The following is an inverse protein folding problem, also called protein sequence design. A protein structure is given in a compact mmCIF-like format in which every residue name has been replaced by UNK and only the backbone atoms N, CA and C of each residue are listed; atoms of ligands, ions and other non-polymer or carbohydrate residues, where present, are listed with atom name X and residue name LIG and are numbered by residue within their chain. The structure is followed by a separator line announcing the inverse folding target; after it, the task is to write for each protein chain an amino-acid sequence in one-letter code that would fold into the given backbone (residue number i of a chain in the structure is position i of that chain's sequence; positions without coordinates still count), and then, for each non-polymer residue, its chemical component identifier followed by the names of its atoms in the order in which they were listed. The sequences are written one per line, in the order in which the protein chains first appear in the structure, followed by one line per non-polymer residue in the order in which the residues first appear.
data_IF_391095519063
#
_entry.id   IF_391095519063
#
_cell.length_a   1.000
_cell.length_b   1.000
_cell.length_c   1.000
_cell.angle_alpha   90.00
_cell.angle_beta   90.00
_cell.angle_gamma   90.00
#
_symmetry.space_group_name_H-M   'P 1'
#
loop_
_entity.id
_entity.type
_entity.pdbx_description
1 polymer ?
#
# COMPACT_ATOMS: atom_id res chain seq x y z
N UNK A 1 14.85 17.83 50.25
CA UNK A 1 14.86 16.44 50.51
C UNK A 1 14.56 15.67 49.30
N UNK A 2 15.46 15.37 48.43
CA UNK A 2 16.98 15.43 48.26
C UNK A 2 16.93 13.50 48.12
N UNK A 3 17.17 13.05 46.89
CA UNK A 3 18.03 12.21 46.43
C UNK A 3 17.69 11.67 44.37
N UNK A 4 18.56 12.23 43.53
CA UNK A 4 19.78 11.94 43.46
C UNK A 4 19.71 10.29 42.96
N UNK A 5 20.24 9.88 41.57
CA UNK A 5 20.73 8.68 41.49
C UNK A 5 21.48 9.10 39.52
N UNK A 6 22.00 9.06 39.58
CA UNK A 6 22.99 9.64 38.59
C UNK A 6 23.87 8.29 38.13
N UNK A 7 24.17 7.72 37.24
CA UNK A 7 25.05 7.11 37.05
C UNK A 7 25.70 6.87 35.71
N UNK A 8 27.06 7.84 35.12
CA UNK A 8 27.54 7.89 34.40
C UNK A 8 28.74 6.62 34.41
N UNK A 9 28.49 6.13 32.99
CA UNK A 9 29.91 5.43 32.76
C UNK A 9 30.36 5.69 31.29
N UNK A 10 31.64 6.31 30.97
CA UNK A 10 31.87 6.24 29.70
C UNK A 10 33.66 5.65 30.43
N UNK A 11 34.16 4.80 29.51
CA UNK A 11 35.84 4.94 29.01
C UNK A 11 36.12 4.42 27.91
N UNK A 12 36.72 4.80 27.30
CA UNK A 12 37.47 4.78 26.06
C UNK A 12 38.64 4.16 25.39
N UNK A 13 39.07 3.84 24.05
CA UNK A 13 40.27 3.22 23.68
C UNK A 13 40.49 1.78 23.68
N UNK A 14 41.18 1.58 21.59
CA UNK A 14 41.80 2.68 20.99
C UNK A 14 42.06 1.65 19.83
N UNK A 15 42.31 2.19 18.97
CA UNK A 15 44.06 2.32 18.27
C UNK A 15 44.41 1.09 17.37
N UNK A 16 44.87 0.75 16.46
CA UNK A 16 45.43 -0.18 15.95
C UNK A 16 45.49 -0.20 14.48
N UNK A 17 46.09 0.33 13.43
CA UNK A 17 46.08 0.24 12.23
C UNK A 17 46.79 -0.92 11.49
N UNK A 18 47.30 -1.01 10.34
CA UNK A 18 48.45 -1.37 9.20
C UNK A 18 47.72 -2.80 8.16
N UNK A 19 47.22 -2.17 6.77
CA UNK A 19 48.25 -2.87 5.37
C UNK A 19 48.82 -4.06 5.82
N UNK A 20 48.18 -5.49 5.08
CA UNK A 20 49.19 -6.14 4.28
C UNK A 20 48.84 -6.91 3.15
N UNK A 21 48.73 -6.26 1.63
CA UNK A 21 49.82 -6.47 0.75
C UNK A 21 49.58 -7.87 0.02
N UNK A 22 49.03 -7.83 -1.37
CA UNK A 22 49.62 -8.76 -2.22
C UNK A 22 49.01 -9.84 -2.91
N UNK A 23 48.67 -10.09 -4.00
CA UNK A 23 48.41 -10.96 -4.79
C UNK A 23 47.52 -11.35 -4.93
N UNK A 24 47.19 -11.69 -6.99
CA UNK A 24 48.17 -12.23 -7.84
C UNK A 24 47.58 -11.57 -8.86
N UNK A 25 48.12 -11.20 -10.12
CA UNK A 25 48.06 -11.08 -11.29
C UNK A 25 47.44 -12.51 -12.19
N UNK A 26 46.89 -12.37 -13.10
CA UNK A 26 46.76 -13.03 -14.20
C UNK A 26 46.31 -13.18 -15.69
N UNK A 27 47.27 -12.72 -16.50
CA UNK A 27 46.84 -12.22 -18.10
C UNK A 27 45.91 -13.19 -18.43
N UNK A 28 45.88 -12.82 -19.86
CA UNK A 28 44.64 -13.18 -20.97
C UNK A 28 45.27 -14.20 -21.78
N UNK A 29 43.88 -15.07 -22.45
CA UNK A 29 43.74 -14.89 -23.81
C UNK A 29 43.61 -16.42 -24.28
N UNK A 30 43.13 -16.67 -26.07
CA UNK A 30 41.55 -15.89 -26.47
C UNK A 30 40.87 -17.54 -26.97
N UNK A 31 40.10 -17.01 -28.02
CA UNK A 31 39.48 -17.87 -29.20
C UNK A 31 38.72 -18.98 -29.04
N UNK A 32 36.95 -19.54 -29.66
CA UNK A 32 37.44 -19.40 -30.88
C UNK A 32 35.89 -19.23 -31.83
N UNK A 33 36.99 -18.92 -32.93
CA UNK A 33 35.85 -18.67 -34.14
C UNK A 33 36.60 -20.40 -35.42
N UNK A 34 35.28 -20.97 -35.46
CA UNK A 34 34.60 -20.91 -37.25
C UNK A 34 33.38 -21.46 -37.39
N UNK A 35 32.98 -21.33 -38.67
CA UNK A 35 32.82 -20.81 -39.21
C UNK A 35 31.41 -20.12 -40.40
N UNK A 36 31.03 -19.24 -40.61
CA UNK A 36 30.27 -18.69 -42.18
C UNK A 36 29.07 -19.47 -42.40
N UNK A 37 27.75 -18.43 -42.80
CA UNK A 37 27.33 -17.87 -43.64
C UNK A 37 26.25 -17.10 -44.21
N UNK A 38 27.30 -15.91 -44.49
CA UNK A 38 26.61 -15.23 -45.73
C UNK A 38 25.10 -15.05 -46.14
N UNK A 39 24.67 -13.70 -46.19
CA UNK A 39 24.03 -12.79 -46.54
C UNK A 39 22.64 -13.24 -47.09
N UNK A 40 21.66 -12.97 -47.15
CA UNK A 40 20.76 -11.67 -48.02
C UNK A 40 19.61 -11.15 -47.53
N UNK A 41 19.23 -9.84 -48.07
CA UNK A 41 17.84 -9.57 -47.44
C UNK A 41 16.50 -9.62 -48.84
N UNK A 42 15.40 -9.70 -48.43
CA UNK A 42 14.75 -8.54 -48.82
C UNK A 42 13.87 -7.76 -47.95
N UNK A 43 13.68 -6.06 -48.76
CA UNK A 43 12.74 -5.39 -47.26
C UNK A 43 11.43 -5.89 -47.68
N UNK A 44 10.56 -6.32 -46.89
CA UNK A 44 9.05 -6.67 -46.95
C UNK A 44 8.12 -5.69 -46.12
N UNK A 45 8.11 -4.48 -46.98
CA UNK A 45 6.91 -3.24 -45.93
C UNK A 45 5.67 -4.38 -45.78
N UNK A 46 5.29 -4.26 -44.33
CA UNK A 46 3.97 -4.45 -43.78
C UNK A 46 3.62 -3.07 -42.97
N UNK A 47 2.41 -2.50 -43.97
CA UNK A 47 1.43 -1.48 -42.75
C UNK A 47 0.63 -2.08 -41.95
N UNK A 48 0.32 -1.07 -40.94
CA UNK A 48 -0.21 -1.56 -39.94
C UNK A 48 -1.63 -1.84 -39.90
N UNK A 49 -1.87 -3.22 -39.14
CA UNK A 49 -2.93 -3.93 -39.18
C UNK A 49 -3.44 -3.16 -37.53
N UNK A 50 -4.01 -2.09 -37.77
CA UNK A 50 -5.32 -1.38 -36.34
C UNK A 50 -6.20 -2.68 -36.09
N UNK A 51 -5.44 -3.84 -34.86
CA UNK A 51 -6.24 -4.84 -34.63
C UNK A 51 -6.13 -4.44 -32.75
N UNK A 52 -7.41 -3.81 -32.77
CA UNK A 52 -7.39 -3.45 -31.26
C UNK A 52 -7.96 -5.04 -30.44
N UNK A 53 -6.59 -4.86 -30.04
CA UNK A 53 -7.15 -6.23 -28.82
C UNK A 53 -6.24 -6.20 -27.48
N UNK A 54 -7.07 -4.52 -26.60
CA UNK A 54 -7.04 -4.34 -25.74
C UNK A 54 -7.47 -5.67 -24.55
N UNK A 55 -6.52 -6.61 -24.15
CA UNK A 55 -7.36 -7.38 -23.28
C UNK A 55 -6.28 -6.40 -22.02
N UNK A 56 -7.04 -5.10 -21.66
CA UNK A 56 -7.27 -4.83 -20.04
C UNK A 56 -8.19 -6.08 -19.66
N UNK A 57 -7.99 -6.58 -18.82
CA UNK A 57 -8.42 -7.32 -18.20
C UNK A 57 -8.82 -6.73 -16.80
N UNK A 58 -9.74 -5.75 -16.89
CA UNK A 58 -9.82 -5.03 -15.36
C UNK A 58 -10.91 -6.43 -14.50
N UNK A 59 -10.49 -6.21 -13.13
CA UNK A 59 -11.49 -7.21 -12.23
C UNK A 59 -12.56 -7.02 -12.84
N UNK A 60 -13.53 -8.36 -13.42
CA UNK A 60 -14.75 -8.64 -13.13
C UNK A 60 -15.28 -8.92 -11.56
N UNK A 61 -15.73 -7.42 -11.25
CA UNK A 61 -16.46 -7.35 -9.47
C UNK A 61 -17.58 -8.31 -10.48
N UNK A 62 -17.95 -9.05 -10.15
CA UNK A 62 -19.40 -10.00 -9.92
C UNK A 62 -20.06 -9.52 -8.38
N UNK A 63 -20.55 -8.26 -8.70
CA UNK A 63 -21.52 -7.87 -7.99
C UNK A 63 -22.75 -8.77 -8.07
N UNK A 64 -22.88 -9.56 -6.97
CA UNK A 64 -23.81 -10.77 -6.62
C UNK A 64 -25.34 -9.91 -6.09
N UNK A 65 -25.25 -8.71 -6.31
CA UNK A 65 -26.56 -7.84 -5.73
C UNK A 65 -26.58 -6.59 -6.63
N UNK A 66 -27.72 -6.94 -6.99
CA UNK A 66 -28.54 -5.35 -7.81
C UNK A 66 -28.50 -4.22 -6.81
N UNK A 67 -27.25 -3.84 -5.89
CA UNK A 67 -27.13 -3.07 -5.06
C UNK A 67 -26.69 -1.78 -6.11
N UNK A 68 -27.09 -0.35 -5.85
CA UNK A 68 -26.81 0.70 -6.23
C UNK A 68 -26.44 1.85 -5.40
N UNK A 69 -25.12 2.43 -5.33
CA UNK A 69 -25.09 3.63 -4.28
C UNK A 69 -26.22 4.56 -4.27
N UNK A 70 -26.71 4.85 -3.21
CA UNK A 70 -27.63 5.83 -3.14
C UNK A 70 -26.71 7.62 -3.64
N UNK A 71 -27.48 8.58 -3.92
CA UNK A 71 -27.06 9.89 -4.63
C UNK A 71 -26.72 10.66 -3.25
N UNK A 72 -24.90 11.31 -3.02
CA UNK A 72 -24.78 11.79 -2.05
C UNK A 72 -24.79 13.42 -2.44
N UNK A 73 -24.62 14.03 -1.24
CA UNK A 73 -24.59 16.14 -1.65
C UNK A 73 -23.06 16.36 -1.48
N UNK A 74 -22.95 15.10 -0.76
CA UNK A 74 -21.13 15.51 -0.36
C UNK A 74 -20.40 14.09 -0.25
N UNK A 75 -19.10 14.49 -0.16
CA UNK A 75 -17.75 13.11 -0.39
C UNK A 75 -17.90 13.53 1.56
N UNK A 76 -18.49 13.69 2.26
CA UNK A 76 -18.69 14.08 4.18
C UNK A 76 -19.97 12.58 4.07
N UNK A 77 -21.30 13.14 3.81
CA UNK A 77 -22.22 12.11 3.49
C UNK A 77 -22.05 10.74 3.35
N UNK A 78 -21.37 10.62 1.56
CA UNK A 78 -20.55 9.60 1.26
C UNK A 78 -19.94 8.50 2.13
N UNK A 79 -18.80 9.15 2.68
CA UNK A 79 -17.69 8.94 3.39
C UNK A 79 -18.83 8.08 5.21
N UNK A 80 -19.75 9.21 5.37
CA UNK A 80 -20.46 8.60 6.58
C UNK A 80 -21.42 7.60 6.18
N UNK A 81 -21.95 7.46 5.04
CA UNK A 81 -22.84 6.48 4.64
C UNK A 81 -21.71 4.60 4.78
N UNK A 82 -20.48 5.21 3.77
CA UNK A 82 -19.52 3.47 3.88
C UNK A 82 -19.11 3.33 5.28
N UNK A 83 -18.46 4.50 5.88
CA UNK A 83 -18.54 3.69 7.46
C UNK A 83 -19.59 3.27 8.09
N UNK A 84 -20.77 3.71 8.06
CA UNK A 84 -22.02 3.09 8.46
C UNK A 84 -21.73 1.40 8.21
N UNK A 85 -21.54 1.22 7.13
CA UNK A 85 -21.35 -0.14 6.28
C UNK A 85 -20.08 -0.96 6.74
N UNK A 86 -19.18 -0.82 7.74
CA UNK A 86 -18.04 -1.07 7.71
C UNK A 86 -18.22 -2.83 8.68
N UNK A 87 -19.36 -2.72 9.41
CA UNK A 87 -19.85 -3.62 10.57
C UNK A 87 -20.55 -5.06 9.58
N UNK A 88 -20.90 -4.61 8.09
CA UNK A 88 -21.87 -5.01 7.94
C UNK A 88 -21.01 -6.01 7.06
N UNK A 89 -21.07 -7.45 7.19
CA UNK A 89 -19.93 -8.44 6.71
C UNK A 89 -20.74 -9.40 5.49
N UNK A 90 -21.98 -8.63 5.04
CA UNK A 90 -22.68 -8.78 3.82
C UNK A 90 -22.25 -7.91 2.79
N UNK A 91 -21.93 -6.37 3.25
CA UNK A 91 -21.44 -5.51 2.13
C UNK A 91 -20.27 -5.69 1.73
N UNK A 92 -20.28 -6.82 0.54
CA UNK A 92 -18.96 -7.28 0.35
C UNK A 92 -19.47 -7.77 -1.24
N UNK A 93 -18.39 -7.85 -2.28
CA UNK A 93 -18.52 -8.41 -3.47
C UNK A 93 -17.77 -9.29 -3.78
N UNK A 94 -17.09 -10.27 -5.16
CA UNK A 94 -15.93 -10.62 -5.00
C UNK A 94 -15.50 -10.50 -6.24
N UNK A 95 -14.30 -10.80 -6.49
CA UNK A 95 -13.73 -10.34 -7.47
C UNK A 95 -12.92 -11.87 -8.05
N UNK A 96 -12.26 -12.43 -9.19
CA UNK A 96 -11.74 -13.50 -9.41
C UNK A 96 -13.01 -14.27 -10.16
N UNK A 97 -11.81 -15.67 -10.46
CA UNK A 97 -12.55 -16.65 -10.97
C UNK A 97 -13.48 -17.25 -10.71
N UNK A 98 -14.34 -18.23 -10.96
CA UNK A 98 -15.24 -19.39 -9.70
C UNK A 98 -14.66 -20.15 -8.54
N UNK A 99 -13.43 -20.56 -9.15
CA UNK A 99 -12.20 -21.58 -8.74
C UNK A 99 -12.13 -20.90 -7.71
N UNK A 100 -11.15 -19.57 -7.58
CA UNK A 100 -10.82 -18.95 -6.57
C UNK A 100 -11.32 -16.97 -6.48
N UNK A 101 -12.44 -17.06 -6.16
CA UNK A 101 -13.05 -16.26 -5.86
C UNK A 101 -12.18 -14.95 -4.44
N UNK A 102 -12.03 -13.71 -4.71
CA UNK A 102 -11.49 -12.77 -3.60
C UNK A 102 -12.57 -11.98 -3.37
N UNK A 103 -12.91 -11.80 -1.60
CA UNK A 103 -13.86 -10.88 -1.48
C UNK A 103 -13.02 -9.67 -1.43
N UNK A 104 -14.33 -8.68 -2.02
CA UNK A 104 -13.86 -6.97 -2.31
C UNK A 104 -14.84 -6.32 -1.18
N UNK A 105 -14.33 -5.40 -0.48
CA UNK A 105 -14.65 -5.10 0.37
C UNK A 105 -15.45 -3.55 0.63
N UNK A 106 -16.22 -3.50 -0.26
CA UNK A 106 -17.18 -2.41 -0.97
C UNK A 106 -16.84 -1.16 -0.04
N UNK A 107 -17.19 -1.20 1.56
CA UNK A 107 -17.32 0.34 2.31
C UNK A 107 -15.76 0.80 2.12
N UNK A 108 -14.90 -0.56 2.90
CA UNK A 108 -13.42 0.07 2.85
C UNK A 108 -12.71 0.82 1.67
N UNK A 109 -13.20 -0.10 0.24
CA UNK A 109 -12.02 0.61 -0.93
C UNK A 109 -12.84 1.75 -1.06
N UNK A 110 -13.82 1.89 -1.13
CA UNK A 110 -14.57 3.44 -1.54
C UNK A 110 -14.47 4.43 -0.42
N UNK A 111 -14.21 4.05 1.16
CA UNK A 111 -13.62 5.31 2.07
C UNK A 111 -12.22 5.55 1.57
N UNK A 112 -11.28 4.23 0.96
CA UNK A 112 -10.46 4.97 0.26
C UNK A 112 -10.20 5.59 -0.84
N UNK A 113 -11.05 5.35 -1.85
CA UNK A 113 -11.22 6.20 -3.22
C UNK A 113 -11.74 7.83 -2.76
N UNK A 114 -12.64 7.92 -1.92
CA UNK A 114 -13.15 9.34 -1.16
C UNK A 114 -12.16 9.86 -0.87
N UNK A 115 -10.94 9.01 0.28
CA UNK A 115 -9.75 9.54 0.77
C UNK A 115 -9.95 10.88 1.69
N UNK A 116 -9.39 11.86 1.78
CA UNK A 116 -9.27 12.88 2.70
C UNK A 116 -10.69 12.98 4.01
N UNK A 117 -11.27 13.04 3.06
CA UNK A 117 -13.02 13.33 3.81
C UNK A 117 -13.49 12.34 4.98
N UNK A 118 -13.01 10.99 4.39
CA UNK A 118 -13.13 9.74 5.06
C UNK A 118 -12.22 9.82 6.29
N UNK A 119 -11.02 9.99 6.23
CA UNK A 119 -10.06 9.95 7.55
C UNK A 119 -10.37 10.89 8.71
N UNK A 120 -11.29 11.30 9.52
CA UNK A 120 -11.85 11.71 10.96
C UNK A 120 -12.48 10.36 10.90
N UNK A 121 -13.62 10.17 9.75
CA UNK A 121 -14.33 9.30 10.69
C UNK A 121 -14.28 7.66 10.89
N UNK A 122 -12.83 8.01 9.62
CA UNK A 122 -12.18 6.32 10.01
C UNK A 122 -11.13 6.71 11.24
N UNK A 123 -10.57 7.84 11.72
CA UNK A 123 -10.08 7.74 13.12
C UNK A 123 -10.96 7.76 14.39
N UNK A 124 -12.46 7.84 13.95
CA UNK A 124 -13.60 7.75 15.32
C UNK A 124 -13.81 6.68 15.33
N UNK A 125 -13.58 5.46 14.38
CA UNK A 125 -13.80 4.21 14.51
C UNK A 125 -13.05 3.18 14.94
N UNK A 126 -11.82 4.18 15.36
CA UNK A 126 -10.53 3.00 15.23
C UNK A 126 -10.10 1.96 16.45
N UNK A 127 -10.82 2.01 17.42
CA UNK A 127 -11.57 1.52 18.66
C UNK A 127 -12.13 0.81 19.04
N UNK A 128 -13.40 0.54 18.09
CA UNK A 128 -14.22 -0.46 17.91
C UNK A 128 -14.20 -1.79 18.41
N UNK A 129 -14.97 -2.50 19.03
CA UNK A 129 -15.01 -3.58 19.68
C UNK A 129 -15.01 -4.87 18.31
N UNK A 130 -15.73 -4.36 17.52
CA UNK A 130 -15.42 -5.46 16.66
C UNK A 130 -14.55 -5.67 16.05
N UNK A 131 -13.42 -6.78 15.54
CA UNK A 131 -12.74 -7.34 14.78
C UNK A 131 -12.44 -6.80 13.55
N UNK A 132 -13.94 -7.27 13.17
CA UNK A 132 -14.13 -7.00 11.46
C UNK A 132 -14.25 -5.94 11.25
N UNK A 133 -15.01 -5.17 12.15
CA UNK A 133 -14.90 -3.76 11.31
C UNK A 133 -13.68 -2.70 11.46
N UNK A 134 -12.76 -3.23 12.95
CA UNK A 134 -11.45 -2.44 12.89
C UNK A 134 -10.75 -3.13 11.71
N UNK A 135 -10.10 -4.03 11.53
CA UNK A 135 -9.32 -4.60 10.49
C UNK A 135 -9.92 -3.52 9.25
N UNK A 136 -11.23 -3.64 8.63
CA UNK A 136 -11.37 -2.53 7.65
C UNK A 136 -11.10 -1.10 7.64
N UNK A 137 -11.35 -0.77 9.21
CA UNK A 137 -11.43 0.60 9.36
C UNK A 137 -9.64 0.79 9.06
N UNK A 138 -8.74 0.18 9.16
CA UNK A 138 -7.50 -0.01 9.54
C UNK A 138 -6.98 -0.31 7.78
N UNK A 139 -7.73 -0.99 6.96
CA UNK A 139 -7.57 -0.76 6.08
C UNK A 139 -7.43 0.33 4.98
N UNK A 140 -9.30 0.21 5.25
CA UNK A 140 -9.76 2.06 4.87
C UNK A 140 -8.38 3.23 4.88
N UNK A 141 -7.78 3.12 6.21
CA UNK A 141 -7.57 4.57 6.47
C UNK A 141 -5.96 4.29 5.44
N UNK A 142 -5.52 3.21 5.35
CA UNK A 142 -4.61 2.70 4.43
C UNK A 142 -4.19 3.30 3.33
N UNK A 143 -5.26 3.02 2.63
CA UNK A 143 -5.91 3.60 1.11
C UNK A 143 -6.36 5.15 1.34
N UNK A 144 -7.40 5.47 2.16
CA UNK A 144 -7.75 7.10 2.33
C UNK A 144 -6.41 7.80 2.90
N UNK A 145 -5.16 7.54 3.36
CA UNK A 145 -4.05 8.28 3.30
C UNK A 145 -3.13 8.93 2.63
N UNK A 146 -3.91 7.81 1.11
CA UNK A 146 -2.81 8.07 -0.22
C UNK A 146 -3.42 8.92 -0.70
N UNK A 147 -4.45 10.01 -0.15
CA UNK A 147 -4.95 10.90 -0.84
C UNK A 147 -4.16 11.85 -1.61
N UNK A 148 -3.72 12.20 -2.92
CA UNK A 148 -2.88 13.29 -3.35
C UNK A 148 -2.78 14.09 -2.58
N UNK A 149 -3.81 14.75 -2.40
CA UNK A 149 -3.76 16.19 -1.38
C UNK A 149 -2.79 16.23 -0.24
N UNK A 150 -3.76 14.80 0.62
CA UNK A 150 -2.69 14.59 2.16
C UNK A 150 -1.51 14.24 1.42
N UNK A 151 -1.11 13.76 0.95
CA UNK A 151 0.13 13.24 0.17
C UNK A 151 1.08 14.75 0.17
N UNK A 152 0.58 15.61 -0.25
CA UNK A 152 1.43 16.91 -0.74
C UNK A 152 1.77 16.81 0.87
N UNK A 153 0.58 17.53 1.32
CA UNK A 153 1.36 18.35 2.73
C UNK A 153 2.05 17.04 3.89
N UNK A 154 1.91 15.99 3.64
CA UNK A 154 2.56 15.02 4.70
C UNK A 154 3.85 14.44 4.29
N UNK A 155 4.17 14.95 2.68
CA UNK A 155 5.95 14.46 2.43
C UNK A 155 5.60 12.91 1.64
N UNK A 156 4.30 12.63 1.08
CA UNK A 156 4.40 11.51 0.74
C UNK A 156 4.09 10.23 1.89
N UNK A 157 3.98 10.66 3.36
CA UNK A 157 3.58 10.03 4.34
C UNK A 157 2.28 9.17 4.13
N UNK A 158 1.90 8.27 4.02
CA UNK A 158 0.83 7.91 4.53
C UNK A 158 0.96 6.58 5.54
N UNK A 159 -0.38 5.99 5.90
CA UNK A 159 -0.44 4.64 7.21
C UNK A 159 0.10 3.23 6.30
N UNK A 160 1.21 2.60 6.35
CA UNK A 160 1.85 1.80 5.98
C UNK A 160 1.27 0.55 7.22
N UNK A 161 0.40 0.25 6.85
CA UNK A 161 0.31 -1.56 7.61
C UNK A 161 1.23 -2.37 7.48
N UNK A 162 1.87 -3.25 8.31
CA UNK A 162 2.31 -4.57 7.80
C UNK A 162 1.95 -5.76 7.06
N UNK A 163 0.27 -5.90 7.96
CA UNK A 163 -0.21 -7.50 6.81
C UNK A 163 -1.50 -6.68 7.40
N UNK A 164 -2.43 -6.28 6.26
CA UNK A 164 -3.75 -5.75 6.15
C UNK A 164 -4.70 -6.96 5.66
N UNK A 165 -5.76 -6.70 6.18
CA UNK A 165 -7.04 -7.80 6.47
C UNK A 165 -6.69 -8.91 6.91
N UNK A 166 -6.39 -8.90 8.54
CA UNK A 166 -5.95 -9.88 9.14
C UNK A 166 -6.13 -8.99 10.50
N UNK A 167 -7.17 -9.80 11.44
CA UNK A 167 -7.39 -9.47 12.45
C UNK A 167 -6.99 -9.26 13.83
N UNK A 168 -5.89 -10.68 12.95
CA UNK A 168 -4.99 -11.39 14.43
C UNK A 168 -3.77 -10.06 14.69
N UNK A 169 -4.08 -9.19 12.96
CA UNK A 169 -2.83 -8.29 13.46
C UNK A 169 -3.06 -6.55 13.72
N UNK A 170 -4.55 -6.28 14.23
CA UNK A 170 -5.18 -5.33 14.33
C UNK A 170 -4.69 -4.41 15.61
N UNK A 171 -4.38 -4.83 16.48
CA UNK A 171 -3.37 -4.26 17.93
C UNK A 171 -2.14 -3.85 17.42
N UNK A 172 -1.25 -4.61 16.58
CA UNK A 172 -0.37 -3.82 15.46
C UNK A 172 -0.27 -2.84 15.27
N UNK A 173 -1.44 -3.15 13.81
CA UNK A 173 -1.85 -1.62 12.70
C UNK A 173 -2.25 -0.44 13.52
N UNK A 174 -2.88 -0.43 14.70
CA UNK A 174 -3.87 0.55 15.37
C UNK A 174 -2.98 1.13 15.86
N UNK A 175 -1.90 0.41 16.12
CA UNK A 175 -0.54 1.03 17.27
C UNK A 175 0.16 2.34 15.80
N UNK A 176 0.09 1.80 14.77
CA UNK A 176 0.85 2.32 13.54
C UNK A 176 0.29 3.50 12.91
N UNK A 177 -0.50 3.23 13.04
CA UNK A 177 -2.19 4.30 12.74
C UNK A 177 -2.19 4.84 13.49
N UNK A 178 -2.21 5.17 14.42
CA UNK A 178 -2.28 6.07 16.01
C UNK A 178 -0.92 6.76 15.81
N UNK A 179 -0.12 6.44 15.55
CA UNK A 179 1.51 7.08 15.95
C UNK A 179 1.27 8.06 14.32
N UNK A 180 0.83 7.54 13.43
CA UNK A 180 0.73 8.23 11.84
C UNK A 180 0.01 9.57 11.89
N UNK A 181 -1.64 9.50 12.83
CA UNK A 181 -2.13 10.10 13.24
C UNK A 181 -1.35 11.61 14.00
N UNK A 182 -0.73 10.95 15.39
CA UNK A 182 -0.08 11.64 16.13
C UNK A 182 0.47 12.97 15.31
N UNK A 183 1.09 12.12 14.33
CA UNK A 183 2.30 13.02 13.40
C UNK A 183 1.71 14.08 12.75
N UNK A 184 0.01 13.61 11.92
CA UNK A 184 0.02 14.04 11.05
C UNK A 184 -1.49 14.69 11.28
N UNK A 185 -2.46 14.42 12.31
CA UNK A 185 -3.41 15.12 12.21
C UNK A 185 -3.70 16.40 12.03
N UNK A 186 -3.25 17.65 11.87
CA UNK A 186 -2.87 18.83 11.78
C UNK A 186 -2.78 18.67 10.41
N UNK A 187 -2.35 18.22 9.63
CA UNK A 187 -2.20 18.70 8.15
C UNK A 187 -3.73 17.98 7.37
N UNK A 188 -4.17 16.90 7.89
CA UNK A 188 -5.53 15.95 7.75
C UNK A 188 -6.94 17.66 7.86
N UNK A 189 -6.81 17.88 8.74
CA UNK A 189 -7.68 19.18 9.13
C UNK A 189 -7.56 20.66 8.51
N UNK A 190 -6.59 21.14 8.13
CA UNK A 190 -6.01 22.17 6.93
C UNK A 190 -6.89 22.49 5.69
#
# INVERSE_FOLDING_TARGET
MQRSGVLIWAVCIGMGGSLLLAGCASEQRPTPTPNQAVAEAPPNTVQPALGTATNSSAPVIAMTSDWVPPLFVSPEEEASYYVSRLADQRFVASYGDRDNPRPWYIAAERLGEIGLPAIPLLFSRLDTSDAYEQMLVLYALQLATQDPQLMVRTGSEYVQLGSVLDPARNAENVATARQWWQKHAEQVTR
#
